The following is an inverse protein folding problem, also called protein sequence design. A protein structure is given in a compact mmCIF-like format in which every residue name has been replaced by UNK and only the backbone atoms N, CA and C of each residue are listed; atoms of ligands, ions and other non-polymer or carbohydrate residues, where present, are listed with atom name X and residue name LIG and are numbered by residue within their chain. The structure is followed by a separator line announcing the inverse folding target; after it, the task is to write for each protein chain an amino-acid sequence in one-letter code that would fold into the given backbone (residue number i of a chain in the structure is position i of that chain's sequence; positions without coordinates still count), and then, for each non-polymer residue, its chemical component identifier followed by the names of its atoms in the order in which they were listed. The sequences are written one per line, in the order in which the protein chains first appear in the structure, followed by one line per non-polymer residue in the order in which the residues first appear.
data_IF_483763532271
#
_entry.id   IF_483763532271
#
_cell.length_a   1.000
_cell.length_b   1.000
_cell.length_c   1.000
_cell.angle_alpha   90.00
_cell.angle_beta   90.00
_cell.angle_gamma   90.00
#
_symmetry.space_group_name_H-M   'P 1'
#
loop_
_entity.id
_entity.type
_entity.pdbx_description
1 polymer ?
#
# COMPACT_ATOMS: atom_id res chain seq x y z
N UNK A 1 13.84 -36.01 10.15
CA UNK A 1 12.97 -36.23 8.82
C UNK A 1 12.37 -34.68 8.70
N UNK A 2 13.54 -33.89 8.78
CA UNK A 2 12.76 -32.49 8.61
C UNK A 2 14.47 -31.45 7.66
N UNK A 3 14.65 -31.84 6.32
CA UNK A 3 16.14 -31.04 6.05
C UNK A 3 15.66 -30.88 4.54
N UNK A 4 14.46 -31.54 3.89
CA UNK A 4 14.06 -31.45 2.53
C UNK A 4 13.19 -29.71 2.71
N UNK A 5 12.49 -29.36 3.54
CA UNK A 5 11.64 -27.98 3.71
C UNK A 5 12.57 -26.77 3.78
N UNK A 6 14.06 -26.69 3.79
CA UNK A 6 14.53 -25.57 4.09
C UNK A 6 15.14 -25.31 2.35
N UNK A 7 15.63 -26.10 1.61
CA UNK A 7 16.02 -25.76 0.46
C UNK A 7 15.40 -25.11 -0.64
N UNK A 8 13.95 -25.89 -0.68
CA UNK A 8 12.63 -25.76 -1.65
C UNK A 8 12.61 -24.57 -1.48
N UNK A 9 12.08 -23.90 -0.40
CA UNK A 9 11.88 -21.95 0.24
C UNK A 9 12.99 -21.33 -0.10
N UNK A 10 14.72 -21.52 -0.29
CA UNK A 10 15.78 -20.86 -0.36
C UNK A 10 15.51 -20.91 -1.61
N UNK A 11 15.23 -21.89 -2.93
CA UNK A 11 15.56 -21.87 -4.23
C UNK A 11 13.90 -21.21 -4.86
N UNK A 12 13.22 -21.37 -4.24
CA UNK A 12 11.88 -20.33 -4.84
C UNK A 12 12.24 -19.12 -4.57
N UNK A 13 13.09 -18.27 -3.71
CA UNK A 13 12.91 -16.56 -2.54
C UNK A 13 14.11 -16.42 -4.04
N UNK A 14 15.62 -17.21 -4.13
CA UNK A 14 16.34 -16.63 -5.02
C UNK A 14 16.22 -16.68 -6.56
N UNK A 15 14.88 -17.56 -7.10
CA UNK A 15 14.44 -17.67 -8.18
C UNK A 15 13.39 -16.62 -8.78
N UNK A 16 13.07 -16.09 -7.46
CA UNK A 16 11.78 -15.38 -7.65
C UNK A 16 12.33 -14.04 -7.79
N UNK A 17 13.50 -13.34 -6.99
CA UNK A 17 14.25 -12.51 -6.80
C UNK A 17 15.14 -12.25 -7.85
N UNK A 18 15.94 -13.18 -8.29
CA UNK A 18 16.69 -13.08 -10.07
C UNK A 18 15.82 -12.91 -11.01
N UNK A 19 14.25 -13.41 -11.26
CA UNK A 19 13.80 -12.50 -12.48
C UNK A 19 13.32 -11.21 -12.15
N UNK A 20 12.57 -10.99 -11.08
CA UNK A 20 12.52 -9.62 -10.56
C UNK A 20 13.28 -8.61 -11.04
N UNK A 21 14.49 -8.90 -10.06
CA UNK A 21 16.17 -8.19 -10.59
C UNK A 21 16.82 -8.22 -12.09
N UNK A 22 16.57 -9.05 -12.68
CA UNK A 22 16.62 -9.01 -13.87
C UNK A 22 15.52 -7.68 -14.92
N UNK A 23 13.91 -7.89 -14.59
CA UNK A 23 13.29 -7.32 -15.32
C UNK A 23 13.55 -5.69 -14.55
N UNK A 24 14.22 -5.65 -13.44
CA UNK A 24 14.56 -4.48 -12.70
C UNK A 24 15.54 -3.57 -13.40
N UNK A 25 16.61 -4.16 -13.13
CA UNK A 25 17.60 -3.77 -13.90
C UNK A 25 17.10 -3.23 -15.69
N UNK A 26 16.70 -4.26 -15.97
CA UNK A 26 16.43 -3.99 -17.75
C UNK A 26 15.29 -2.30 -17.50
N UNK A 27 14.42 -2.48 -16.68
CA UNK A 27 13.60 -1.26 -16.61
C UNK A 27 14.29 0.42 -16.44
N UNK A 28 15.11 0.27 -15.20
CA UNK A 28 16.46 0.94 -14.85
C UNK A 28 17.08 1.53 -15.78
N UNK A 29 17.83 0.92 -16.79
CA UNK A 29 18.44 0.76 -17.69
C UNK A 29 17.81 1.60 -18.82
N UNK A 30 16.45 1.34 -19.07
CA UNK A 30 15.65 1.76 -20.30
C UNK A 30 15.51 3.38 -19.75
N UNK A 31 14.98 3.22 -18.56
CA UNK A 31 14.44 5.00 -18.27
C UNK A 31 16.01 5.65 -17.88
N UNK A 32 16.80 5.44 -17.62
CA UNK A 32 18.39 6.18 -17.66
C UNK A 32 18.78 6.50 -18.69
N UNK A 33 18.55 5.75 -19.65
CA UNK A 33 18.30 6.06 -21.71
C UNK A 33 17.93 7.31 -22.11
N UNK A 34 16.70 7.06 -21.30
CA UNK A 34 16.28 8.82 -21.04
C UNK A 34 16.39 10.03 -20.67
N UNK A 35 17.18 9.96 -19.67
CA UNK A 35 17.05 10.73 -18.53
C UNK A 35 16.26 10.49 -17.40
N UNK A 36 15.58 9.33 -17.19
CA UNK A 36 14.54 9.67 -16.18
C UNK A 36 15.43 8.59 -15.26
N UNK A 37 15.37 8.93 -13.47
CA UNK A 37 15.32 8.45 -12.82
C UNK A 37 13.85 7.32 -12.33
N UNK A 38 14.57 5.97 -12.00
CA UNK A 38 13.09 5.03 -11.03
C UNK A 38 12.89 5.22 -9.86
N UNK A 39 11.71 5.76 -9.11
CA UNK A 39 11.73 5.90 -7.87
C UNK A 39 11.12 4.14 -7.68
N UNK A 40 11.47 3.72 -6.19
CA UNK A 40 10.47 2.49 -5.82
C UNK A 40 9.25 3.21 -5.15
N UNK A 41 8.31 2.67 -5.82
CA UNK A 41 7.02 2.90 -5.83
C UNK A 41 6.97 1.27 -4.02
N UNK A 42 6.28 1.56 -3.14
CA UNK A 42 6.01 0.40 -2.19
C UNK A 42 4.72 -0.15 -3.00
N UNK A 43 5.01 -1.37 -2.73
CA UNK A 43 4.04 -2.76 -3.52
C UNK A 43 2.87 -2.92 -2.45
N UNK A 44 1.50 -2.85 -3.10
CA UNK A 44 0.46 -2.57 -2.27
C UNK A 44 -0.01 -1.25 -1.54
N UNK A 45 0.70 -0.41 -1.91
CA UNK A 45 0.71 1.09 -1.31
C UNK A 45 0.04 2.37 -2.50
N UNK A 46 -1.23 1.86 -2.70
CA UNK A 46 -2.16 3.05 -3.08
C UNK A 46 -2.30 4.26 -3.14
N UNK A 47 -1.94 4.54 -1.61
CA UNK A 47 -2.16 6.17 -1.34
C UNK A 47 -1.03 7.03 -1.30
N UNK A 48 0.21 5.91 -2.21
CA UNK A 48 1.68 6.58 -2.28
C UNK A 48 2.03 7.10 -4.07
N UNK A 49 0.86 6.45 -4.51
CA UNK A 49 0.72 6.68 -5.81
C UNK A 49 -0.16 8.15 -6.34
N UNK A 50 0.45 9.15 -7.37
CA UNK A 50 0.07 10.43 -7.24
C UNK A 50 -1.45 10.27 -8.13
N UNK A 51 -0.87 9.09 -9.60
CA UNK A 51 -1.70 9.02 -10.24
C UNK A 51 -2.91 8.50 -9.48
N UNK A 52 -3.07 7.56 -8.68
CA UNK A 52 -4.31 6.92 -8.15
C UNK A 52 -5.30 7.88 -7.50
N UNK A 53 -4.86 8.88 -6.98
CA UNK A 53 -5.63 10.39 -6.69
C UNK A 53 -6.17 11.08 -7.83
N UNK A 54 -5.21 11.20 -8.65
CA UNK A 54 -5.82 12.08 -10.03
C UNK A 54 -7.39 11.18 -10.22
N UNK A 55 -6.36 9.88 -10.48
CA UNK A 55 -7.92 8.78 -11.19
C UNK A 55 -8.82 8.90 -9.81
N UNK A 56 -8.41 8.63 -9.30
CA UNK A 56 -9.35 9.17 -7.98
C UNK A 56 -10.55 10.58 -8.10
N UNK A 57 -10.22 11.43 -8.18
CA UNK A 57 -10.54 12.73 -8.84
C UNK A 57 -11.78 12.40 -10.43
N UNK A 58 -10.36 12.21 -11.51
CA UNK A 58 -11.22 11.99 -12.41
C UNK A 58 -12.69 11.02 -12.27
N UNK A 59 -12.94 9.73 -11.57
CA UNK A 59 -13.88 8.77 -11.49
C UNK A 59 -14.89 9.35 -10.80
N UNK A 60 -14.46 10.61 -9.79
CA UNK A 60 -15.51 11.71 -9.14
C UNK A 60 -16.06 12.33 -9.79
N UNK A 61 -15.83 12.43 -10.93
CA UNK A 61 -16.11 13.77 -12.72
C UNK A 61 -16.81 13.01 -12.66
N UNK A 62 -16.58 11.43 -13.12
CA UNK A 62 -17.49 10.92 -14.44
C UNK A 62 -18.34 10.30 -13.83
N UNK A 63 -18.52 9.76 -12.00
CA UNK A 63 -19.75 9.61 -11.24
C UNK A 63 -20.92 10.51 -11.52
N UNK A 64 -20.34 11.92 -11.08
CA UNK A 64 -21.40 12.34 -11.25
C UNK A 64 -22.01 13.40 -12.57
N UNK A 65 -21.66 12.41 -13.38
CA UNK A 65 -22.27 12.62 -14.55
C UNK A 65 -22.64 11.75 -15.37
N UNK A 66 -22.87 10.62 -14.60
CA UNK A 66 -23.17 9.71 -15.22
C UNK A 66 -24.94 9.45 -15.48
N UNK A 67 -25.44 9.15 -16.36
CA UNK A 67 -26.94 9.73 -16.66
C UNK A 67 -26.80 10.89 -17.46
N UNK A 68 -25.95 11.59 -17.57
CA UNK A 68 -26.38 13.04 -18.46
C UNK A 68 -26.65 12.49 -19.92
N UNK A 69 -25.83 11.63 -20.17
CA UNK A 69 -26.35 11.17 -21.70
C UNK A 69 -26.70 9.66 -21.97
N UNK A 70 -27.53 9.08 -23.02
CA UNK A 70 -27.79 7.90 -22.94
C UNK A 70 -26.81 6.69 -23.62
N UNK A 71 -26.97 5.26 -22.73
CA UNK A 71 -25.63 5.31 -22.21
C UNK A 71 -25.55 4.46 -23.91
N UNK A 72 -24.02 4.59 -23.85
CA UNK A 72 -23.23 4.40 -24.89
C UNK A 72 -21.63 4.29 -25.14
N UNK A 73 -21.00 3.75 -25.42
CA UNK A 73 -19.39 3.61 -25.28
C UNK A 73 -18.50 4.83 -25.60
N UNK A 74 -19.25 5.49 -26.90
CA UNK A 74 -18.35 6.54 -27.70
C UNK A 74 -19.17 7.62 -26.41
N UNK A 75 -20.21 8.09 -25.97
CA UNK A 75 -20.04 8.65 -25.04
C UNK A 75 -19.57 8.84 -23.37
N UNK A 76 -19.22 7.87 -23.18
CA UNK A 76 -18.88 7.32 -21.95
C UNK A 76 -17.35 7.32 -22.76
N UNK A 77 -16.72 7.34 -23.51
CA UNK A 77 -15.37 8.09 -23.66
C UNK A 77 -14.98 9.46 -23.60
N UNK A 78 -16.17 10.15 -24.42
CA UNK A 78 -16.20 11.31 -24.28
C UNK A 78 -16.32 12.09 -22.88
N UNK A 79 -17.05 11.55 -22.19
CA UNK A 79 -17.29 11.65 -20.62
C UNK A 79 -16.01 11.62 -19.68
N UNK A 80 -15.11 10.16 -20.44
CA UNK A 80 -13.47 10.61 -19.66
C UNK A 80 -12.50 11.76 -20.36
N UNK A 81 -13.18 11.69 -21.63
CA UNK A 81 -11.94 12.80 -21.51
C UNK A 81 -12.04 14.18 -20.89
N UNK A 82 -13.68 14.37 -21.15
CA UNK A 82 -13.99 16.07 -20.37
C UNK A 82 -13.50 15.58 -18.87
N UNK A 83 -13.48 14.73 -18.39
CA UNK A 83 -13.20 14.40 -16.34
C UNK A 83 -11.75 14.49 -16.89
N UNK A 84 -10.76 14.12 -17.47
CA UNK A 84 -9.37 14.22 -17.43
C UNK A 84 -8.91 15.64 -17.77
N UNK A 85 -9.77 16.22 -18.76
CA UNK A 85 -9.37 17.67 -19.11
C UNK A 85 -9.43 18.99 -17.44
N UNK A 86 -10.43 17.93 -16.57
CA UNK A 86 -9.90 18.71 -15.28
C UNK A 86 -9.16 18.96 -14.60
N UNK A 87 -8.34 18.00 -14.64
CA UNK A 87 -7.04 17.67 -14.21
C UNK A 87 -6.30 18.84 -14.46
N UNK A 88 -6.22 19.74 -14.08
CA UNK A 88 -5.22 20.82 -13.87
C UNK A 88 -3.90 20.90 -13.55
N UNK A 89 -2.78 21.64 -14.41
CA UNK A 89 -1.41 21.11 -13.76
C UNK A 89 -1.25 21.96 -11.90
N UNK A 90 -2.31 22.53 -10.98
CA UNK A 90 -2.59 22.53 -9.79
C UNK A 90 -3.08 21.49 -9.13
N UNK A 91 -3.89 20.95 -10.07
CA UNK A 91 -4.56 19.92 -9.46
C UNK A 91 -3.45 19.07 -9.04
N UNK A 92 -2.50 18.27 -10.36
CA UNK A 92 -1.32 18.13 -9.60
C UNK A 92 -0.64 18.09 -8.88
N UNK A 93 -0.27 19.12 -9.04
CA UNK A 93 1.05 19.47 -7.42
C UNK A 93 0.27 19.47 -5.98
N UNK A 94 -1.46 19.75 -5.76
CA UNK A 94 -1.85 19.59 -4.91
C UNK A 94 -1.69 17.93 -4.51
N UNK A 95 -1.85 16.86 -5.52
CA UNK A 95 -1.76 15.78 -5.14
C UNK A 95 -0.35 14.80 -4.84
N UNK A 96 1.06 15.64 -5.42
CA UNK A 96 2.08 15.46 -5.21
C UNK A 96 2.35 15.70 -3.28
N UNK A 97 1.77 17.30 -2.90
CA UNK A 97 1.97 17.81 -2.08
C UNK A 97 1.34 17.00 -0.93
N UNK A 98 0.16 16.44 -1.53
CA UNK A 98 -1.10 15.48 -0.33
C UNK A 98 -0.03 14.21 0.12
N UNK A 99 0.61 13.71 -0.79
CA UNK A 99 1.60 12.37 -0.98
C UNK A 99 2.64 12.93 0.21
N UNK A 100 3.65 13.76 -0.20
CA UNK A 100 4.72 13.93 0.33
C UNK A 100 4.30 14.39 2.03
N UNK A 101 3.02 14.86 2.42
CA UNK A 101 2.78 14.61 3.36
C UNK A 101 2.19 13.93 4.20
N UNK A 102 1.88 12.83 3.67
CA UNK A 102 1.35 11.42 3.74
C UNK A 102 2.47 10.16 4.43
N UNK A 103 3.62 10.70 3.43
CA UNK A 103 5.17 9.61 3.39
C UNK A 103 5.55 10.37 4.53
N UNK A 104 5.83 11.49 4.53
CA UNK A 104 5.83 12.11 5.99
C UNK A 104 5.83 11.74 7.42
N UNK A 105 4.28 11.75 7.09
CA UNK A 105 3.21 10.78 8.89
C UNK A 105 3.33 9.52 8.46
N UNK A 106 4.22 8.17 7.95
CA UNK A 106 4.35 7.85 7.82
C UNK A 106 5.90 7.10 8.12
N UNK A 107 6.37 8.16 7.76
CA UNK A 107 8.04 7.81 8.19
C UNK A 107 8.18 8.42 9.80
N UNK A 108 7.55 9.16 10.42
CA UNK A 108 7.28 9.55 11.66
C UNK A 108 6.84 8.44 12.64
N UNK A 109 6.03 7.91 12.10
CA UNK A 109 5.29 6.77 12.79
C UNK A 109 6.40 5.45 12.71
N UNK A 110 7.17 5.29 12.03
CA UNK A 110 8.02 4.17 11.63
C UNK A 110 8.96 4.64 12.60
N UNK A 111 9.83 5.53 12.66
CA UNK A 111 10.65 5.69 13.37
C UNK A 111 9.99 5.63 14.81
N UNK A 112 9.42 6.07 15.20
CA UNK A 112 8.71 5.28 16.98
C UNK A 112 8.77 3.76 17.31
N UNK A 113 9.04 2.69 16.13
CA UNK A 113 9.11 1.40 15.96
C UNK A 113 10.74 0.95 16.04
N UNK A 114 11.54 1.66 15.69
CA UNK A 114 12.77 1.80 15.07
C UNK A 114 13.75 2.37 16.62
N UNK A 115 13.01 3.26 17.49
CA UNK A 115 13.40 3.10 19.35
C UNK A 115 13.10 2.42 20.13
N UNK A 116 14.42 2.53 20.33
CA UNK A 116 14.88 1.31 21.53
C UNK A 116 13.78 1.19 22.67
N UNK A 117 12.55 1.91 23.01
CA UNK A 117 11.61 1.84 23.88
C UNK A 117 10.58 1.05 23.65
N UNK A 118 10.73 -0.46 21.92
CA UNK A 118 9.55 -1.25 22.40
C UNK A 118 10.14 -2.18 23.47
N UNK A 119 9.55 -2.37 24.34
CA UNK A 119 9.43 -3.33 25.35
C UNK A 119 10.02 -4.60 24.91
N UNK A 120 10.95 -5.45 25.58
CA UNK A 120 11.16 -6.91 24.50
C UNK A 120 10.01 -7.60 25.13
N UNK A 121 10.02 -8.18 24.10
CA UNK A 121 8.76 -9.64 24.40
C UNK A 121 8.91 -10.33 25.03
N UNK A 122 8.45 -10.50 26.48
CA UNK A 122 9.47 -11.13 26.94
C UNK A 122 8.23 -12.40 27.35
N UNK A 123 8.24 -13.69 26.30
CA UNK A 123 7.59 -14.91 26.04
C UNK A 123 8.41 -15.94 27.72
N UNK A 124 7.21 -16.08 28.78
CA UNK A 124 7.89 -17.10 29.27
C UNK A 124 7.55 -18.38 28.77
N UNK A 125 8.22 -18.84 28.17
CA UNK A 125 8.00 -20.60 27.99
C UNK A 125 7.51 -21.52 28.98
N UNK A 126 7.55 -21.30 30.19
CA UNK A 126 6.81 -22.04 31.40
C UNK A 126 5.46 -22.68 31.01
N UNK A 127 5.49 -23.63 30.76
CA UNK A 127 4.58 -24.53 30.50
C UNK A 127 3.49 -24.71 32.27
N UNK A 128 2.58 -23.85 32.04
CA UNK A 128 2.15 -24.32 33.61
C UNK A 128 0.56 -23.08 33.24
N UNK A 129 -0.25 -23.67 32.70
CA UNK A 129 -1.49 -22.78 32.69
C UNK A 129 -2.43 -23.69 33.23
N UNK A 130 -2.29 -23.03 35.14
CA UNK A 130 -3.01 -23.09 35.97
C UNK A 130 -4.44 -22.44 35.64
N UNK A 131 -5.70 -22.81 34.69
CA UNK A 131 -6.95 -21.68 34.42
C UNK A 131 -7.39 -22.40 35.84
N UNK A 132 -7.38 -21.30 37.19
CA UNK A 132 -8.00 -21.15 38.32
C UNK A 132 -9.84 -19.95 37.90
N UNK A 133 -10.57 -21.37 37.81
CA UNK A 133 -11.82 -20.47 37.46
C UNK A 133 -12.75 -20.39 38.99
N UNK A 134 -12.36 -18.98 39.03
CA UNK A 134 -12.80 -18.38 40.00
C UNK A 134 -14.49 -18.01 39.59
N UNK A 135 -15.31 -18.86 40.06
CA UNK A 135 -16.81 -18.61 39.87
C UNK A 135 -17.33 -17.43 40.96
N UNK A 136 -16.93 -16.37 40.38
CA UNK A 136 -17.79 -15.31 41.59
C UNK A 136 -19.24 -14.95 41.18
N UNK A 137 -20.01 -15.73 42.63
CA UNK A 137 -21.50 -15.41 42.35
C UNK A 137 -21.69 -14.01 42.74
N UNK A 138 -22.65 -13.00 41.89
CA UNK A 138 -23.01 -11.79 42.16
C UNK A 138 -24.15 -12.19 42.98
N UNK A 139 -23.90 -11.43 44.12
CA UNK A 139 -25.19 -11.60 45.38
C UNK A 139 -25.64 -9.74 44.60
N UNK A 140 -26.63 -9.83 43.87
CA UNK A 140 -27.47 -8.34 44.03
C UNK A 140 -28.06 -8.35 45.43
N UNK A 141 -28.51 -7.30 45.93
CA UNK A 141 -28.52 -6.93 47.36
C UNK A 141 -30.01 -5.99 46.69
N UNK A 142 -31.21 -6.06 46.94
CA UNK A 142 -32.36 -5.38 47.18
C UNK A 142 -32.14 -3.70 47.85
#
# INVERSE_FOLDING_TARGET
MCLLNVELTTRCRVGFERILLASWISREVQAEKYGHSVVRLFLYRCPFNSNEIVWGIAKIYFNKHIGRDDGGMAKAVAMWKEALEQITPATWQNCIIHIEKIIKEWWEKEILFDREDVMPLITNLSDDFSSNEDDTQCNVSE
#
